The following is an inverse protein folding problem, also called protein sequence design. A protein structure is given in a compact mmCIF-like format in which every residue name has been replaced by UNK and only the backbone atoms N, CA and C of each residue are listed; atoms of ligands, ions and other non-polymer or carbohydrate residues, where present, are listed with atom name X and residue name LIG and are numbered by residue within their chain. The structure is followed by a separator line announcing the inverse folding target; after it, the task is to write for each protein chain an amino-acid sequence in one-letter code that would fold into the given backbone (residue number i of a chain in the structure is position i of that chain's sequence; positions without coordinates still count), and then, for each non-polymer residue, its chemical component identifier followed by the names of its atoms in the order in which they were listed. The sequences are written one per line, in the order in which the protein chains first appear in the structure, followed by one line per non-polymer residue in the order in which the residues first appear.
data_IF_402529345723
#
_entry.id   IF_402529345723
#
_cell.length_a   1.000
_cell.length_b   1.000
_cell.length_c   1.000
_cell.angle_alpha   90.00
_cell.angle_beta   90.00
_cell.angle_gamma   90.00
#
_symmetry.space_group_name_H-M   'P 1'
#
loop_
_entity.id
_entity.type
_entity.pdbx_description
1 polymer ?
#
# COMPACT_ATOMS: atom_id res chain seq x y z
N UNK A 1 15.15 -3.07 3.41
CA UNK A 1 14.34 -2.33 3.59
C UNK A 1 13.65 -2.33 4.13
N UNK A 2 14.01 -0.66 4.74
CA UNK A 2 12.73 -0.62 6.05
C UNK A 2 11.34 -1.30 5.72
N UNK A 3 10.86 -1.78 6.58
CA UNK A 3 9.39 -2.26 6.27
C UNK A 3 8.12 -1.37 7.64
N UNK A 4 7.96 -1.17 6.64
CA UNK A 4 6.93 0.10 7.22
C UNK A 4 6.04 -0.57 7.68
N UNK A 5 5.48 -0.41 8.88
CA UNK A 5 4.17 -1.24 9.45
C UNK A 5 3.24 0.08 10.12
N UNK A 6 1.87 -0.63 9.93
CA UNK A 6 0.93 0.19 10.48
C UNK A 6 0.24 -0.17 11.75
N UNK A 7 -0.47 0.60 12.91
CA UNK A 7 -0.73 -0.24 13.87
C UNK A 7 -2.39 0.49 13.62
N UNK A 8 -3.35 -0.48 13.14
CA UNK A 8 -4.67 -0.05 13.31
C UNK A 8 -5.77 -0.63 14.15
N UNK A 9 -6.18 0.23 14.80
CA UNK A 9 -7.23 0.08 15.94
C UNK A 9 -8.60 -0.37 15.16
N UNK A 10 -8.74 -1.58 15.94
CA UNK A 10 -10.56 -1.99 15.01
C UNK A 10 -11.70 -0.86 16.15
N UNK A 11 -12.78 -1.07 15.85
CA UNK A 11 -13.78 -0.35 16.49
C UNK A 11 -14.03 -1.62 18.11
N UNK A 12 -13.52 -2.71 17.86
CA UNK A 12 -13.29 -3.43 19.76
C UNK A 12 -11.70 -3.12 20.20
N UNK A 13 -11.59 -1.98 19.84
CA UNK A 13 -10.06 -1.74 20.47
C UNK A 13 -8.70 -2.04 20.46
N UNK A 14 -8.97 -3.42 19.69
CA UNK A 14 -7.38 -4.21 19.37
C UNK A 14 -6.87 -3.55 18.38
N UNK A 15 -5.43 -3.82 18.37
CA UNK A 15 -4.52 -2.86 18.18
C UNK A 15 -4.22 -4.68 17.30
N UNK A 16 -3.84 -4.07 15.52
CA UNK A 16 -4.11 -4.94 14.74
C UNK A 16 -2.36 -4.14 13.90
N UNK A 17 -1.61 -5.04 13.72
CA UNK A 17 -0.68 -4.58 12.91
C UNK A 17 -0.49 -5.39 11.28
N UNK A 18 -0.26 -4.14 10.62
CA UNK A 18 0.35 -4.56 9.40
C UNK A 18 1.40 -4.05 8.66
N UNK A 19 1.73 -5.26 7.91
CA UNK A 19 2.92 -4.54 6.55
C UNK A 19 2.44 -3.78 5.23
N UNK A 20 3.07 -2.50 5.61
CA UNK A 20 2.99 -1.53 4.40
C UNK A 20 3.53 -1.97 3.27
N UNK A 21 2.91 -1.97 2.13
CA UNK A 21 3.53 -2.36 0.97
C UNK A 21 4.32 -1.31 0.39
N UNK A 22 3.52 0.14 -0.18
CA UNK A 22 3.47 1.18 -0.36
C UNK A 22 2.61 2.53 -0.36
N UNK A 23 2.85 3.58 -0.55
CA UNK A 23 2.11 4.85 -0.03
C UNK A 23 2.51 5.52 -1.29
N UNK A 24 1.08 5.90 -1.72
CA UNK A 24 1.56 7.41 -2.80
C UNK A 24 0.48 8.12 -2.74
N UNK A 25 0.47 9.65 -3.28
CA UNK A 25 -0.29 10.77 -2.92
C UNK A 25 -0.86 11.05 -4.53
N UNK A 26 -2.27 10.84 -4.51
CA UNK A 26 -3.25 11.46 -6.03
C UNK A 26 -2.39 12.91 -5.95
N UNK A 27 -2.30 13.29 -6.81
CA UNK A 27 -2.17 15.08 -7.25
C UNK A 27 -3.65 15.23 -8.19
N UNK A 28 -4.60 14.24 -8.38
CA UNK A 28 -5.48 14.03 -8.80
C UNK A 28 -6.51 14.60 -7.50
N UNK A 29 -6.67 13.64 -6.71
CA UNK A 29 -7.56 13.86 -5.58
C UNK A 29 -7.02 14.85 -4.53
N UNK A 30 -6.08 15.17 -4.60
CA UNK A 30 -5.37 15.48 -3.01
C UNK A 30 -5.40 14.58 -1.68
N UNK A 31 -5.71 13.31 -2.07
CA UNK A 31 -5.58 12.36 -0.96
C UNK A 31 -4.30 11.58 -1.11
N UNK A 32 -4.03 10.76 0.33
CA UNK A 32 -2.91 9.58 0.33
C UNK A 32 -3.22 8.46 0.45
N UNK A 33 -3.10 7.47 -0.64
CA UNK A 33 -3.47 6.06 -0.33
C UNK A 33 -1.86 5.43 0.29
N UNK A 34 -2.57 4.42 1.00
CA UNK A 34 -1.65 2.91 1.53
C UNK A 34 -2.14 1.61 1.59
N UNK A 35 -1.18 1.22 1.15
CA UNK A 35 -1.26 -0.59 0.35
C UNK A 35 -0.76 -1.40 1.71
N UNK A 36 -1.79 -1.81 2.13
CA UNK A 36 -1.04 -3.07 3.76
C UNK A 36 -1.66 -4.61 3.43
N UNK A 37 -0.91 -5.13 3.90
CA UNK A 37 -1.58 -6.76 4.10
C UNK A 37 -1.35 -7.44 5.45
N UNK A 38 -1.92 -8.22 6.41
CA UNK A 38 -1.67 -8.99 6.88
C UNK A 38 -0.51 -9.98 7.17
N UNK A 39 0.44 -9.86 7.40
CA UNK A 39 1.44 -10.74 7.42
C UNK A 39 1.08 -12.32 8.49
N UNK A 40 0.19 -12.02 9.26
CA UNK A 40 -0.59 -13.08 10.52
C UNK A 40 -1.34 -14.15 9.45
N UNK A 41 -1.78 -13.59 8.50
CA UNK A 41 -3.47 -13.87 7.95
C UNK A 41 -2.56 -15.02 6.76
N UNK A 42 -3.20 -16.07 6.69
CA UNK A 42 -2.87 -17.08 5.62
C UNK A 42 -2.81 -17.09 4.25
N UNK A 43 -3.72 -16.40 4.21
CA UNK A 43 -4.70 -15.60 2.77
C UNK A 43 -3.72 -14.37 2.07
N UNK A 44 -2.11 -14.00 3.21
CA UNK A 44 -1.84 -12.65 2.72
C UNK A 44 -2.74 -11.51 2.31
N UNK A 45 -4.08 -11.05 2.75
CA UNK A 45 -5.37 -10.10 2.33
C UNK A 45 -4.49 -9.08 2.03
N UNK A 46 -4.73 -8.26 0.74
CA UNK A 46 -3.91 -7.15 0.76
C UNK A 46 -5.28 -5.92 0.80
N UNK A 47 -4.83 -5.03 1.33
CA UNK A 47 -6.21 -3.71 1.99
C UNK A 47 -5.48 -2.64 1.37
N UNK A 48 -6.78 -1.67 0.89
CA UNK A 48 -6.07 -0.09 0.86
C UNK A 48 -6.96 0.57 1.00
N UNK A 49 -6.35 1.69 1.56
CA UNK A 49 -7.28 2.59 2.61
C UNK A 49 -6.10 4.08 2.41
N UNK A 50 -7.36 5.36 2.33
CA UNK A 50 -7.07 6.81 2.32
C UNK A 50 -6.03 7.05 3.60
N UNK A 51 -5.16 8.11 4.01
CA UNK A 51 -4.82 8.54 5.00
C UNK A 51 -4.79 9.86 4.98
N UNK A 52 -5.01 10.34 6.10
CA UNK A 52 -5.11 11.97 5.75
C UNK A 52 -3.75 12.73 7.17
N UNK A 53 -3.78 13.45 7.27
CA UNK A 53 -2.51 14.04 7.93
C UNK A 53 -2.63 14.13 9.30
N UNK A 54 -3.72 13.78 9.68
CA UNK A 54 -4.17 12.98 11.21
C UNK A 54 -4.21 12.10 11.46
N UNK A 55 -3.77 11.24 10.74
CA UNK A 55 -3.82 9.52 10.82
C UNK A 55 -5.00 8.74 10.54
N UNK A 56 -5.93 9.53 10.43
CA UNK A 56 -7.17 8.41 10.10
C UNK A 56 -7.35 7.90 8.61
N UNK A 57 -7.69 6.62 8.88
CA UNK A 57 -7.94 5.51 7.53
C UNK A 57 -8.69 5.65 6.73
N UNK A 58 -9.14 5.92 5.73
CA UNK A 58 -10.51 5.79 4.91
C UNK A 58 -11.07 4.65 4.03
N UNK A 59 -12.20 3.94 3.86
CA UNK A 59 -11.95 2.76 2.91
C UNK A 59 -12.07 3.75 1.47
N UNK A 60 -11.79 3.02 0.36
CA UNK A 60 -11.72 3.33 -1.03
C UNK A 60 -13.42 2.59 -1.41
N UNK A 61 -14.23 3.98 -1.59
CA UNK A 61 -15.66 3.35 -2.21
C UNK A 61 -15.54 3.43 -3.31
N UNK A 62 -14.54 4.09 -4.22
CA UNK A 62 -14.81 4.49 -6.09
C UNK A 62 -13.92 3.36 -7.05
N UNK A 63 -14.43 3.33 -7.67
CA UNK A 63 -13.46 1.43 -8.69
C UNK A 63 -12.51 2.97 -9.71
N UNK A 64 -12.99 3.91 -9.80
CA UNK A 64 -11.37 5.00 -10.05
C UNK A 64 -10.30 4.98 -9.37
N UNK A 65 -10.76 4.99 -7.85
CA UNK A 65 -9.64 4.68 -7.10
C UNK A 65 -8.62 3.68 -6.91
N UNK A 66 -9.64 2.50 -7.34
CA UNK A 66 -8.95 1.25 -7.35
C UNK A 66 -8.09 1.05 -8.71
N UNK A 67 -8.76 1.53 -9.52
CA UNK A 67 -7.54 1.49 -11.05
C UNK A 67 -6.98 2.40 -11.03
N UNK A 68 -6.72 3.09 -10.34
CA UNK A 68 -5.29 4.20 -9.61
C UNK A 68 -4.24 3.66 -9.21
N UNK A 69 -4.98 2.68 -8.12
CA UNK A 69 -3.64 1.48 -7.78
C UNK A 69 -3.79 0.97 -8.05
N UNK A 70 -4.29 -0.03 -8.93
CA UNK A 70 -3.97 -1.36 -9.62
C UNK A 70 -3.19 -0.68 -10.80
N UNK A 71 -3.21 0.57 -11.31
CA UNK A 71 -2.25 1.45 -12.25
C UNK A 71 -0.85 1.61 -11.19
N UNK A 72 -0.55 1.80 -10.08
CA UNK A 72 0.52 2.81 -9.67
C UNK A 72 1.22 0.82 -9.15
N UNK A 73 0.39 0.35 -8.83
CA UNK A 73 0.91 -0.97 -8.18
C UNK A 73 1.77 -2.44 -9.10
N UNK A 74 1.07 -1.99 -10.18
CA UNK A 74 1.53 -2.76 -11.71
C UNK A 74 3.11 -2.07 -12.11
N UNK A 75 2.92 -0.44 -11.42
CA UNK A 75 4.46 0.20 -12.43
C UNK A 75 5.09 -0.08 -11.32
N UNK A 76 5.04 -0.40 -9.97
CA UNK A 76 5.71 -0.59 -8.92
C UNK A 76 6.54 -2.51 -9.04
N UNK A 77 5.25 -3.18 -8.79
CA UNK A 77 6.29 -4.09 -9.61
C UNK A 77 7.02 -4.35 -10.79
N UNK A 78 6.82 -3.54 -11.99
CA UNK A 78 7.37 -3.97 -13.42
C UNK A 78 9.16 -2.62 -12.96
N UNK A 79 8.93 -1.94 -12.02
CA UNK A 79 10.05 -1.32 -11.85
C UNK A 79 10.90 -1.71 -10.71
N UNK A 80 10.49 -2.57 -10.00
CA UNK A 80 11.40 -3.91 -9.09
C UNK A 80 12.08 -4.91 -10.30
N UNK A 81 11.56 -4.91 -11.20
CA UNK A 81 11.93 -6.12 -11.92
C UNK A 81 13.17 -5.94 -12.80
N UNK A 82 13.23 -4.30 -13.73
CA UNK A 82 14.27 -3.64 -14.23
C UNK A 82 15.72 -3.77 -13.49
N UNK A 83 15.58 -3.22 -12.15
CA UNK A 83 16.55 -3.43 -11.26
C UNK A 83 18.19 -4.42 -11.59
N UNK A 84 17.38 -5.79 -11.88
CA UNK A 84 18.47 -6.74 -11.60
C UNK A 84 19.14 -6.89 -12.90
N UNK A 85 19.02 -6.46 -14.02
CA UNK A 85 19.89 -6.18 -15.65
C UNK A 85 21.39 -5.61 -15.64
N UNK A 86 22.09 -4.65 -14.61
CA UNK A 86 23.11 -4.53 -14.75
C UNK A 86 24.37 -4.93 -14.05
N UNK A 87 24.08 -5.70 -14.14
CA UNK A 87 25.80 -6.73 -13.67
C UNK A 87 25.82 -7.69 -14.63
N UNK A 88 27.21 -8.23 -15.01
CA UNK A 88 27.61 -8.80 -15.93
C UNK A 88 27.61 -8.69 -17.53
N UNK A 89 28.47 -7.68 -18.06
CA UNK A 89 29.66 -8.25 -19.16
C UNK A 89 30.79 -7.10 -19.25
N UNK A 90 31.50 -7.86 -18.54
CA UNK A 90 32.94 -8.27 -18.28
C UNK A 90 33.39 -8.99 -19.56
#
# INVERSE_FOLDING_TARGET
MDVNKIQVIDDDGNELEFDVLFTFDSEDTGKKYVLYYDANDEDAQVYSSIYDDDGNLYPIETPDEWDMIEEVFNSFMAEDEEDENSQDMD
#
